data_IF_992132900689
#
_entry.id   IF_992132900689
#
_cell.length_a   1.000
_cell.length_b   1.000
_cell.length_c   1.000
_cell.angle_alpha   90.00
_cell.angle_beta   90.00
_cell.angle_gamma   90.00
#
_symmetry.space_group_name_H-M   'P 1'
#
loop_
_entity.id
_entity.type
_entity.pdbx_description
1 polymer ?
#
# COMPACT_ATOMS: atom_id res chain seq x y z
N UNK A 1 16.99 -13.95 34.21
CA UNK A 1 16.97 -13.37 32.86
C UNK A 1 15.72 -14.03 32.16
N UNK A 2 14.41 -14.28 32.27
CA UNK A 2 13.49 -15.06 31.55
C UNK A 2 12.05 -13.85 31.02
N UNK A 3 11.97 -12.39 31.23
CA UNK A 3 11.23 -11.49 30.93
C UNK A 3 10.70 -11.38 29.70
N UNK A 4 11.58 -11.08 28.76
CA UNK A 4 12.04 -10.94 27.19
C UNK A 4 10.82 -11.94 26.10
N UNK A 5 10.89 -13.24 26.40
CA UNK A 5 10.67 -14.40 25.94
C UNK A 5 8.89 -14.19 25.98
N UNK A 6 8.30 -13.77 27.60
CA UNK A 6 7.02 -13.59 27.84
C UNK A 6 6.29 -12.42 27.32
N UNK A 7 7.27 -10.89 26.77
CA UNK A 7 7.27 -10.47 26.44
C UNK A 7 6.62 -10.32 24.90
N UNK A 8 7.47 -10.91 23.82
CA UNK A 8 7.28 -11.73 22.69
C UNK A 8 6.40 -12.36 22.34
N UNK A 9 5.57 -13.46 23.37
CA UNK A 9 4.67 -14.24 23.00
C UNK A 9 3.51 -13.78 23.44
N UNK A 10 3.53 -12.65 24.21
CA UNK A 10 1.98 -11.74 24.73
C UNK A 10 1.64 -11.11 23.24
N UNK A 11 2.72 -10.45 22.87
CA UNK A 11 2.54 -9.45 21.61
C UNK A 11 2.35 -10.52 20.32
N UNK A 12 2.56 -11.53 20.35
CA UNK A 12 2.33 -12.86 19.15
C UNK A 12 0.82 -12.94 19.27
N UNK A 13 0.31 -12.85 20.66
CA UNK A 13 -0.83 -13.37 21.02
C UNK A 13 -2.17 -11.96 20.91
N UNK A 14 -1.77 -11.18 21.40
CA UNK A 14 -2.67 -9.69 20.57
C UNK A 14 -2.73 -9.61 18.93
N UNK A 15 -1.71 -10.29 18.14
CA UNK A 15 -1.83 -9.97 16.92
C UNK A 15 -3.07 -11.53 16.15
N UNK A 16 -2.96 -12.10 16.57
CA UNK A 16 -3.78 -13.84 16.10
C UNK A 16 -5.30 -13.42 16.76
N UNK A 17 -5.96 -12.61 17.75
CA UNK A 17 -7.02 -12.38 17.94
C UNK A 17 -7.66 -11.89 16.69
N UNK A 18 -8.52 -12.85 16.18
CA UNK A 18 -9.33 -12.23 15.21
C UNK A 18 -10.40 -11.51 15.47
N UNK A 19 -10.81 -10.07 15.45
CA UNK A 19 -11.63 -9.20 15.69
C UNK A 19 -13.21 -9.59 15.05
N UNK A 20 -13.58 -11.01 15.71
CA UNK A 20 -14.96 -10.86 15.04
C UNK A 20 -15.79 -9.57 15.37
N UNK A 21 -15.91 -8.76 15.01
CA UNK A 21 -16.83 -8.05 14.88
C UNK A 21 -17.22 -7.67 13.56
N UNK A 22 -18.27 -8.70 13.32
CA UNK A 22 -19.11 -8.58 12.12
C UNK A 22 -19.67 -7.00 12.55
N UNK A 23 -18.99 -6.32 11.69
CA UNK A 23 -20.24 -4.70 11.49
C UNK A 23 -20.97 -5.14 9.83
N UNK A 24 -22.16 -4.64 10.14
CA UNK A 24 -23.02 -5.34 9.08
C UNK A 24 -22.10 -4.43 7.66
N UNK A 25 -21.97 -4.59 6.44
CA UNK A 25 -20.95 -3.96 5.27
C UNK A 25 -22.53 -3.32 4.91
N UNK A 26 -22.92 -1.95 5.41
CA UNK A 26 -23.41 -1.17 4.15
C UNK A 26 -22.49 -1.34 3.26
N UNK A 27 -23.48 -1.59 2.00
CA UNK A 27 -22.82 -1.55 1.05
C UNK A 27 -23.08 -0.14 0.78
N UNK A 28 -21.66 0.63 0.94
CA UNK A 28 -21.24 1.73 0.59
C UNK A 28 -21.54 2.42 -0.82
N UNK A 29 -22.59 2.15 -1.01
CA UNK A 29 -22.84 3.30 -3.19
C UNK A 29 -21.88 4.41 -3.40
N UNK A 30 -20.47 4.04 -2.70
CA UNK A 30 -19.38 4.69 -3.75
C UNK A 30 -18.92 3.92 -5.37
N UNK A 31 -19.97 4.09 -6.29
CA UNK A 31 -19.92 3.79 -7.26
C UNK A 31 -18.77 3.69 -8.01
N UNK A 32 -18.35 2.39 -7.79
CA UNK A 32 -16.66 2.45 -8.60
C UNK A 32 -16.84 0.32 -8.39
N UNK A 33 -16.35 -0.14 -9.77
CA UNK A 33 -15.91 -1.94 -9.30
C UNK A 33 -14.94 -1.89 -8.25
N UNK A 34 -15.09 -3.18 -7.58
CA UNK A 34 -14.06 -3.26 -6.92
C UNK A 34 -12.47 -3.54 -7.29
N UNK A 35 -12.48 -3.48 -8.24
CA UNK A 35 -10.96 -3.20 -8.98
C UNK A 35 -10.83 -2.31 -10.00
N UNK A 36 -11.60 -1.06 -10.33
CA UNK A 36 -11.38 -0.30 -10.69
C UNK A 36 -10.33 0.81 -10.47
N UNK A 37 -9.19 0.87 -10.86
CA UNK A 37 -7.91 1.25 -10.62
C UNK A 37 -8.24 2.09 -11.15
N UNK A 38 -8.07 3.97 -10.62
CA UNK A 38 -8.08 5.13 -11.07
C UNK A 38 -6.51 5.84 -10.68
N UNK A 39 -6.14 6.63 -12.02
CA UNK A 39 -4.62 7.05 -11.86
C UNK A 39 -4.73 8.12 -10.65
N UNK A 40 -3.91 8.39 -9.97
CA UNK A 40 -4.01 9.36 -8.75
C UNK A 40 -4.80 8.86 -7.85
N UNK A 41 -6.02 8.24 -7.53
CA UNK A 41 -6.50 7.95 -6.39
C UNK A 41 -6.44 6.14 -6.40
N UNK A 42 -5.68 5.46 -6.56
CA UNK A 42 -5.46 4.39 -5.99
C UNK A 42 -6.70 2.74 -6.10
N UNK A 43 -6.06 1.87 -5.82
CA UNK A 43 -6.58 0.74 -6.09
C UNK A 43 -7.14 0.39 -4.74
N UNK A 44 -8.57 0.33 -4.77
CA UNK A 44 -9.55 0.34 -2.51
C UNK A 44 -8.97 -1.28 -2.78
N UNK A 45 -8.68 -1.69 -1.58
CA UNK A 45 -8.31 -2.67 -1.16
C UNK A 45 -9.79 -3.41 -0.29
N UNK A 46 -10.16 -4.45 -0.85
CA UNK A 46 -11.28 -5.03 -0.87
C UNK A 46 -12.53 -4.02 -0.33
N UNK A 47 -13.07 -4.15 0.81
CA UNK A 47 -14.17 -3.56 1.92
C UNK A 47 -13.55 -2.17 2.36
N UNK A 48 -12.62 -1.94 2.74
CA UNK A 48 -11.95 -1.38 3.80
C UNK A 48 -11.75 -0.01 3.04
N UNK A 49 -11.47 1.59 4.03
CA UNK A 49 -11.13 2.27 3.51
C UNK A 49 -9.54 2.87 3.33
N UNK A 50 -9.03 1.60 2.89
CA UNK A 50 -7.80 1.78 2.56
C UNK A 50 -7.23 1.23 1.31
N UNK A 51 -6.11 1.93 0.37
CA UNK A 51 -5.83 1.74 -1.01
C UNK A 51 -4.57 1.71 -1.46
N UNK A 52 -3.85 1.02 -2.39
CA UNK A 52 -2.95 0.58 -2.83
C UNK A 52 -2.62 1.60 -3.81
N UNK A 53 -1.22 2.04 -3.90
CA UNK A 53 -1.17 3.24 -5.01
C UNK A 53 0.68 2.79 -5.53
N UNK A 54 1.15 3.59 -6.05
CA UNK A 54 2.70 3.40 -6.69
C UNK A 54 2.18 4.58 -8.30
N UNK A 55 3.70 4.81 -8.18
CA UNK A 55 4.17 5.51 -9.63
C UNK A 55 5.46 4.66 -9.95
N UNK A 56 5.91 4.78 -11.14
CA UNK A 56 7.07 3.86 -11.70
C UNK A 56 7.81 5.04 -12.48
N UNK A 57 8.61 5.71 -12.79
CA UNK A 57 9.87 6.37 -14.02
C UNK A 57 10.03 5.69 -14.85
N UNK A 58 10.03 5.93 -16.40
CA UNK A 58 10.43 5.00 -17.35
C UNK A 58 10.92 6.01 -18.46
N UNK A 59 12.54 5.92 -18.59
CA UNK A 59 12.99 6.60 -19.66
C UNK A 59 13.49 6.28 -20.72
N UNK A 60 13.46 6.54 -21.87
CA UNK A 60 14.39 5.85 -23.08
C UNK A 60 15.38 7.16 -23.51
N UNK A 61 16.82 6.66 -23.86
CA UNK A 61 17.86 7.89 -24.09
C UNK A 61 18.14 7.37 -25.27
N UNK A 62 18.02 8.29 -26.26
CA UNK A 62 18.36 7.84 -27.89
C UNK A 62 19.53 8.96 -27.72
N UNK A 63 20.86 8.97 -27.50
CA UNK A 63 21.53 9.66 -27.91
C UNK A 63 22.39 9.49 -28.93
N UNK A 64 22.51 10.49 -30.17
CA UNK A 64 23.24 10.20 -31.43
C UNK A 64 24.87 9.74 -31.37
N UNK A 65 24.50 8.55 -31.39
CA UNK A 65 26.23 7.85 -31.55
C UNK A 65 26.02 6.73 -30.32
N UNK A 66 25.10 6.35 -29.79
CA UNK A 66 25.23 5.44 -28.27
C UNK A 66 24.29 4.25 -28.44
N UNK A 67 24.70 3.51 -28.04
CA UNK A 67 23.24 2.39 -28.36
C UNK A 67 22.21 2.78 -26.77
N UNK A 68 21.17 2.96 -27.49
CA UNK A 68 19.73 3.56 -26.70
C UNK A 68 19.99 2.82 -25.43
N UNK A 69 19.23 3.79 -24.28
CA UNK A 69 19.32 2.82 -22.86
C UNK A 69 18.13 2.89 -22.44
N UNK A 70 17.60 2.49 -21.89
CA UNK A 70 16.32 2.33 -21.04
C UNK A 70 16.62 2.61 -19.46
N UNK A 71 16.05 3.58 -18.92
CA UNK A 71 16.03 3.79 -17.23
C UNK A 71 15.14 3.24 -16.72
N UNK A 72 14.96 2.53 -15.39
CA UNK A 72 13.60 2.62 -14.72
C UNK A 72 13.88 3.10 -13.38
N UNK A 73 13.38 4.35 -12.61
CA UNK A 73 13.51 4.70 -11.26
C UNK A 73 12.60 5.52 -10.81
N UNK A 74 12.88 5.60 -9.83
CA UNK A 74 12.04 6.16 -8.82
C UNK A 74 10.67 4.89 -8.97
N UNK A 75 10.85 3.98 -8.50
CA UNK A 75 9.58 2.92 -8.15
C UNK A 75 9.25 2.96 -6.90
N UNK A 76 8.01 3.36 -6.73
CA UNK A 76 7.34 3.62 -5.51
C UNK A 76 6.12 2.64 -4.74
N UNK A 77 5.69 2.16 -3.82
CA UNK A 77 4.46 1.73 -3.41
C UNK A 77 4.08 2.38 -2.60
N UNK A 78 2.78 2.69 -2.62
CA UNK A 78 2.13 3.33 -1.00
C UNK A 78 0.93 2.59 -0.63
N UNK A 79 0.30 2.56 0.53
CA UNK A 79 -0.71 2.30 0.93
C UNK A 79 -1.15 3.12 2.15
N UNK A 80 -2.70 4.04 1.58
CA UNK A 80 -2.99 5.19 2.07
C UNK A 80 -4.31 4.54 2.65
N UNK A 81 -5.19 5.23 3.64
CA UNK A 81 -6.43 5.31 3.94
C UNK A 81 -6.90 6.19 5.63
N UNK A 82 -7.69 5.82 5.88
CA UNK A 82 -8.36 6.66 7.29
C UNK A 82 -8.69 5.28 7.91
N UNK A 83 -8.53 5.85 9.15
CA UNK A 83 -8.26 5.34 10.39
C UNK A 83 -9.55 5.43 11.17
N UNK A 84 -10.45 5.36 11.25
CA UNK A 84 -12.01 5.98 11.59
C UNK A 84 -11.21 7.25 11.20
N UNK A 85 -12.81 8.08 11.81
CA UNK A 85 -12.95 10.31 11.76
C UNK A 85 -12.10 10.35 11.50
N UNK A 86 -10.91 10.29 12.18
CA UNK A 86 -9.75 11.21 12.55
C UNK A 86 -8.31 11.16 12.13
N UNK A 87 -8.26 9.69 12.12
CA UNK A 87 -6.58 9.25 11.53
C UNK A 87 -6.90 9.05 10.03
N UNK A 88 -5.68 9.94 9.59
CA UNK A 88 -5.25 9.45 7.99
C UNK A 88 -3.77 8.69 8.47
N UNK A 89 -3.82 7.44 7.62
CA UNK A 89 -2.64 6.43 8.04
C UNK A 89 -1.85 7.08 6.16
N UNK A 90 -0.66 6.90 6.20
CA UNK A 90 0.49 6.85 4.72
C UNK A 90 1.57 5.89 5.30
N UNK A 91 1.62 4.98 4.45
CA UNK A 91 2.77 3.98 4.36
C UNK A 91 3.46 4.12 2.84
N UNK A 92 4.63 3.96 2.90
CA UNK A 92 5.51 3.75 1.14
C UNK A 92 6.79 3.38 1.27
N UNK A 93 7.09 2.29 0.37
CA UNK A 93 8.09 1.74 0.22
C UNK A 93 8.72 1.98 -1.24
N UNK A 94 10.08 2.69 -1.14
CA UNK A 94 10.64 3.40 -2.30
C UNK A 94 11.75 2.70 -2.69
N UNK A 95 12.22 2.62 -3.89
CA UNK A 95 13.37 2.63 -4.73
C UNK A 95 13.72 3.44 -5.51
N UNK A 96 15.04 3.70 -5.23
CA UNK A 96 15.18 5.33 -5.95
C UNK A 96 16.28 4.84 -7.40
N UNK A 97 16.71 3.41 -7.22
CA UNK A 97 17.61 3.23 -8.22
C UNK A 97 17.50 1.55 -8.76
N UNK A 98 15.98 1.39 -9.80
CA UNK A 98 15.78 0.30 -9.64
C UNK A 98 16.27 -0.66 -11.03
N UNK A 99 17.00 0.35 -11.61
CA UNK A 99 17.70 -0.02 -13.34
C UNK A 99 17.95 0.94 -13.93
#
# INVERSE_FOLDING_TARGET
>A
MKPLRSLILLLLSLIILPSTIVSAAEESAIGGKPWEYNLGKGLRIAASDFFIGGYINAEYLDESGEEGAFILDDISFFVFGDIGPQFRFFSELEDEEAL
#
